data_IF_032934750258
#
_entry.id   IF_032934750258
#
_cell.length_a   1.000
_cell.length_b   1.000
_cell.length_c   1.000
_cell.angle_alpha   90.00
_cell.angle_beta   90.00
_cell.angle_gamma   90.00
#
_symmetry.space_group_name_H-M   'P 1'
#
loop_
_entity.id
_entity.type
_entity.pdbx_description
1 polymer ?
#
# COMPACT_ATOMS: atom_id res chain seq x y z
N UNK A 1 4.99 25.77 -9.38
CA UNK A 1 5.49 24.56 -8.87
C UNK A 1 4.43 24.34 -8.34
N UNK A 2 4.42 22.62 -7.99
CA UNK A 2 3.41 21.70 -7.70
C UNK A 2 3.60 21.76 -6.10
N UNK A 3 2.64 21.95 -5.40
CA UNK A 3 2.55 21.69 -4.00
C UNK A 3 3.24 20.37 -3.85
N UNK A 4 3.93 19.64 -2.64
CA UNK A 4 4.52 18.85 -2.56
C UNK A 4 3.09 17.94 -1.58
N UNK A 5 2.80 16.51 -1.98
CA UNK A 5 2.09 15.60 -0.85
C UNK A 5 3.31 15.03 0.13
N UNK A 6 3.40 15.78 1.38
CA UNK A 6 4.24 14.92 2.05
C UNK A 6 3.55 13.61 3.16
N UNK A 7 3.55 12.25 1.95
CA UNK A 7 3.18 11.46 2.54
C UNK A 7 3.92 10.66 4.51
N UNK A 8 5.85 11.33 4.34
CA UNK A 8 5.67 10.87 5.38
C UNK A 8 5.56 11.44 7.16
N UNK A 9 5.29 13.21 6.79
CA UNK A 9 4.38 13.91 7.79
C UNK A 9 2.76 13.37 7.81
N UNK A 10 1.97 12.76 6.56
CA UNK A 10 0.79 12.32 6.77
C UNK A 10 0.78 11.12 7.68
N UNK A 11 1.90 10.32 7.25
CA UNK A 11 1.71 8.64 8.03
C UNK A 11 2.56 9.04 9.60
N UNK A 12 3.09 9.63 9.88
CA UNK A 12 3.35 9.98 11.25
C UNK A 12 2.44 10.79 11.95
N UNK A 13 1.09 11.62 11.20
CA UNK A 13 -0.17 12.33 12.42
C UNK A 13 -1.13 10.98 12.20
N UNK A 14 -1.02 9.37 11.38
CA UNK A 14 -1.79 9.06 11.25
C UNK A 14 -1.26 8.14 12.21
N UNK A 15 -0.17 7.37 12.52
CA UNK A 15 0.87 6.67 13.47
C UNK A 15 0.40 7.25 14.41
N UNK A 16 0.20 8.59 15.02
CA UNK A 16 0.56 9.34 16.57
C UNK A 16 -1.39 9.04 16.53
N UNK A 17 -2.25 9.28 16.10
CA UNK A 17 -3.60 9.13 16.15
C UNK A 17 -3.81 7.28 16.44
N UNK A 18 -3.22 6.30 16.06
CA UNK A 18 -3.51 4.92 16.04
C UNK A 18 -2.65 4.93 17.33
N UNK A 19 -1.75 5.51 18.07
CA UNK A 19 -1.04 4.97 19.53
C UNK A 19 -2.02 5.40 20.22
N UNK A 20 -2.66 6.74 20.17
CA UNK A 20 -4.01 6.97 21.03
C UNK A 20 -4.71 5.89 21.30
N UNK A 21 -5.07 5.10 20.06
CA UNK A 21 -6.41 4.61 20.04
C UNK A 21 -5.92 3.35 20.90
N UNK A 22 -4.80 2.95 20.41
CA UNK A 22 -3.74 1.08 20.95
C UNK A 22 -3.62 1.73 22.75
N UNK A 23 -3.31 2.79 22.90
CA UNK A 23 -3.51 2.94 24.13
C UNK A 23 -4.56 2.87 25.24
N UNK A 24 -5.96 3.55 24.48
CA UNK A 24 -7.16 2.63 24.91
C UNK A 24 -7.41 1.61 24.87
N UNK A 25 -7.23 0.74 23.87
CA UNK A 25 -7.68 -0.57 23.96
C UNK A 25 -6.88 -1.05 24.64
N UNK A 26 -5.46 -1.21 25.37
CA UNK A 26 -5.05 -1.85 25.95
C UNK A 26 -5.36 -1.50 27.55
N UNK A 27 -6.08 0.05 27.44
CA UNK A 27 -6.55 -0.10 29.16
C UNK A 27 -7.90 -1.35 29.25
N UNK A 28 -8.29 -1.47 28.31
CA UNK A 28 -9.62 -2.45 28.46
C UNK A 28 -9.28 -3.75 28.07
N UNK A 29 -7.78 -4.08 28.28
CA UNK A 29 -7.06 -5.00 28.08
C UNK A 29 -6.97 -6.07 26.32
N UNK A 30 -6.96 -4.95 26.13
CA UNK A 30 -7.26 -5.28 24.29
C UNK A 30 -5.75 -5.16 23.81
N UNK A 31 -4.58 -6.45 23.98
CA UNK A 31 -3.21 -6.03 23.34
C UNK A 31 -3.32 -6.52 21.85
N UNK A 32 -2.81 -6.03 20.75
CA UNK A 32 -2.47 -6.21 19.36
C UNK A 32 -0.98 -6.40 18.95
N UNK A 33 -0.99 -7.38 18.32
CA UNK A 33 -0.12 -8.80 17.48
C UNK A 33 -0.47 -9.01 16.17
N UNK A 34 1.27 -8.40 15.48
CA UNK A 34 1.61 -8.71 14.07
C UNK A 34 2.37 -9.44 14.15
N UNK A 35 2.06 -10.50 13.14
CA UNK A 35 2.91 -11.60 12.55
C UNK A 35 3.20 -11.50 11.21
N UNK A 36 4.47 -10.86 11.12
CA UNK A 36 5.21 -10.98 9.71
C UNK A 36 6.22 -12.69 9.65
N UNK A 37 6.01 -12.67 8.00
CA UNK A 37 6.65 -13.79 7.61
C UNK A 37 7.87 -13.14 6.56
N UNK A 38 8.84 -13.40 6.57
CA UNK A 38 9.52 -12.64 5.19
C UNK A 38 10.12 -14.64 5.03
N UNK A 39 10.61 -14.67 3.85
CA UNK A 39 11.35 -15.78 3.46
C UNK A 39 12.22 -15.22 2.50
N UNK A 40 13.37 -15.78 2.71
CA UNK A 40 14.61 -15.65 2.15
C UNK A 40 14.91 -14.14 2.46
N UNK A 41 16.33 -13.63 1.77
CA UNK A 41 16.91 -11.96 2.21
C UNK A 41 17.13 -11.23 1.32
N UNK A 42 16.14 -11.41 0.84
CA UNK A 42 16.06 -9.94 0.03
C UNK A 42 16.31 -8.85 0.70
N UNK A 43 17.06 -7.44 -0.14
CA UNK A 43 17.84 -6.29 0.68
C UNK A 43 16.09 -5.44 0.74
N UNK A 44 15.34 -5.54 -0.23
CA UNK A 44 14.41 -4.11 -0.31
C UNK A 44 13.39 -5.02 0.68
N UNK A 45 13.12 -6.03 0.99
CA UNK A 45 11.77 -6.46 1.81
C UNK A 45 12.53 -6.59 3.42
N UNK A 46 13.62 -6.71 3.50
CA UNK A 46 13.97 -6.55 4.93
C UNK A 46 14.44 -4.99 5.07
N UNK A 47 14.57 -4.37 4.84
CA UNK A 47 14.46 -2.78 5.14
C UNK A 47 12.75 -2.30 5.09
N UNK A 48 12.17 -3.10 4.62
CA UNK A 48 10.28 -3.07 4.46
C UNK A 48 9.70 -3.70 5.87
N UNK A 49 10.27 -4.87 6.40
CA UNK A 49 9.98 -5.74 7.26
C UNK A 49 10.66 -4.92 8.52
N UNK A 50 11.72 -4.24 8.95
CA UNK A 50 12.10 -3.64 9.77
C UNK A 50 11.51 -2.69 10.15
N UNK A 51 11.32 -1.64 8.97
CA UNK A 51 10.08 -0.72 9.38
C UNK A 51 8.64 -0.70 9.24
N UNK A 52 8.64 -1.92 8.80
CA UNK A 52 6.60 -2.51 9.96
C UNK A 52 7.19 -2.88 11.05
N UNK A 53 8.46 -3.32 11.67
CA UNK A 53 8.36 -3.95 13.12
C UNK A 53 8.95 -2.59 14.08
N UNK A 54 9.80 -1.29 13.47
CA UNK A 54 9.48 -0.04 14.35
C UNK A 54 8.07 0.75 14.36
N UNK A 55 7.54 0.35 13.36
CA UNK A 55 5.72 1.03 13.39
C UNK A 55 5.48 0.45 14.00
N UNK A 56 5.16 -0.57 14.70
CA UNK A 56 4.72 -1.79 15.43
C UNK A 56 5.40 -1.25 16.67
N UNK A 57 6.52 -1.42 17.14
CA UNK A 57 7.08 -0.77 18.50
C UNK A 57 6.45 0.84 18.57
N UNK A 58 6.40 1.93 17.32
CA UNK A 58 5.66 3.38 17.78
C UNK A 58 4.39 3.76 17.93
N UNK A 59 3.47 2.48 17.48
CA UNK A 59 2.17 2.45 18.04
C UNK A 59 1.94 1.90 18.85
N UNK A 60 2.47 0.88 19.54
CA UNK A 60 2.33 -0.19 20.64
C UNK A 60 1.50 -1.52 20.08
N UNK A 61 1.82 -2.07 19.31
CA UNK A 61 1.65 -3.11 18.71
C UNK A 61 2.96 -4.08 18.89
N UNK A 62 2.47 -5.81 19.38
CA UNK A 62 3.36 -6.36 19.45
C UNK A 62 3.99 -6.74 17.90
N UNK A 63 5.06 -7.22 17.71
CA UNK A 63 5.36 -7.59 16.44
C UNK A 63 5.98 -9.27 16.25
N UNK A 64 5.37 -10.00 15.84
CA UNK A 64 6.33 -11.45 15.77
C UNK A 64 6.94 -11.27 14.37
N UNK A 65 8.29 -11.38 13.91
CA UNK A 65 8.89 -11.80 13.03
C UNK A 65 9.73 -12.98 12.69
N UNK A 66 8.99 -13.91 11.50
CA UNK A 66 9.42 -15.15 11.31
C UNK A 66 10.28 -15.42 9.83
N UNK A 67 11.57 -14.74 10.32
CA UNK A 67 12.77 -14.89 9.40
C UNK A 67 13.10 -16.22 8.74
N UNK A 68 12.65 -16.64 7.70
CA UNK A 68 12.42 -17.91 6.80
C UNK A 68 13.54 -17.83 5.92
N UNK A 69 14.29 -19.49 6.02
CA UNK A 69 15.51 -19.60 4.83
C UNK A 69 14.78 -19.32 3.57
N UNK A 70 15.73 -19.47 2.30
CA UNK A 70 15.33 -18.96 1.25
C UNK A 70 14.42 -20.58 0.51
N UNK A 71 15.20 -21.73 1.24
CA UNK A 71 14.74 -22.66 0.53
C UNK A 71 13.56 -23.29 1.63
N UNK A 72 13.02 -22.94 2.15
CA UNK A 72 11.50 -22.92 3.34
C UNK A 72 10.50 -23.36 1.99
N UNK A 73 9.66 -24.81 1.88
CA UNK A 73 9.31 -24.79 1.46
C UNK A 73 7.65 -24.63 1.30
N UNK A 74 6.37 -24.11 0.24
CA UNK A 74 5.46 -24.09 0.53
C UNK A 74 4.98 -24.68 1.71
N UNK A 75 5.07 -25.80 1.85
CA UNK A 75 4.12 -26.52 2.90
C UNK A 75 4.43 -26.35 4.59
N UNK A 76 5.80 -25.60 4.54
CA UNK A 76 6.02 -25.08 5.94
C UNK A 76 6.13 -23.51 5.89
N UNK A 77 5.39 -23.12 5.14
CA UNK A 77 4.90 -21.30 5.41
C UNK A 77 3.20 -21.76 5.61
N UNK A 78 2.05 -22.49 4.67
CA UNK A 78 1.06 -23.18 5.08
C UNK A 78 1.01 -22.89 6.37
N UNK A 79 2.08 -24.01 7.05
CA UNK A 79 1.88 -24.89 8.37
C UNK A 79 2.43 -23.80 9.64
N UNK A 80 2.96 -22.77 8.79
CA UNK A 80 3.37 -21.67 10.12
C UNK A 80 1.49 -20.78 10.18
N UNK A 81 1.40 -20.55 8.70
CA UNK A 81 0.38 -19.94 8.91
C UNK A 81 -1.10 -20.35 9.44
N UNK A 82 -1.48 -21.49 9.15
CA UNK A 82 -2.61 -22.44 10.00
C UNK A 82 -1.92 -22.58 11.54
N UNK A 83 -0.73 -22.34 12.14
CA UNK A 83 -0.47 -21.90 13.52
C UNK A 83 -0.79 -20.54 13.96
N UNK A 84 -0.86 -19.95 13.10
CA UNK A 84 -1.13 -18.44 13.17
C UNK A 84 -2.43 -18.14 13.20
N UNK A 85 -3.02 -18.96 12.11
CA UNK A 85 -4.62 -18.66 12.19
C UNK A 85 -4.89 -18.95 13.68
N UNK A 86 -4.70 -19.90 13.97
CA UNK A 86 -5.41 -20.71 15.55
C UNK A 86 -4.86 -19.64 16.76
N UNK A 87 -4.05 -18.96 16.52
CA UNK A 87 -3.61 -18.05 17.99
C UNK A 87 -4.13 -16.90 17.93
N UNK A 88 -5.08 -17.30 18.84
CA UNK A 88 -5.79 -16.11 19.09
C UNK A 88 -5.12 -14.63 19.76
N UNK A 89 -3.80 -14.78 20.29
CA UNK A 89 -3.02 -13.89 20.20
C UNK A 89 -2.87 -12.68 19.15
N UNK A 90 -2.89 -13.26 18.09
CA UNK A 90 -1.94 -13.15 16.51
C UNK A 90 -3.68 -12.35 16.15
N UNK A 91 -3.64 -10.60 16.08
CA UNK A 91 -4.67 -10.12 15.61
C UNK A 91 -4.67 -10.13 13.72
N UNK A 92 -3.68 -9.93 13.21
CA UNK A 92 -2.55 -9.93 11.78
C UNK A 92 -1.84 -10.75 11.55
N UNK A 93 -1.63 -11.27 10.33
CA UNK A 93 -0.34 -12.13 9.53
C UNK A 93 -0.17 -11.18 8.21
N UNK A 94 0.81 -11.10 7.87
CA UNK A 94 1.24 -10.47 6.80
C UNK A 94 2.59 -11.31 6.32
N UNK A 95 2.65 -12.00 4.79
CA UNK A 95 3.54 -12.73 4.03
C UNK A 95 4.26 -11.41 3.30
N UNK A 96 5.89 -11.03 3.62
CA UNK A 96 6.30 -10.14 2.72
C UNK A 96 6.65 -10.63 1.45
N UNK A 97 6.10 -9.82 0.44
CA UNK A 97 6.31 -9.72 -1.04
C UNK A 97 7.39 -9.47 -1.41
N UNK A 98 8.03 -9.77 -2.38
CA UNK A 98 7.76 -10.80 -3.30
C UNK A 98 8.28 -12.38 -2.10
N UNK A 99 8.13 -13.70 -2.87
CA UNK A 99 8.11 -14.55 -2.32
C UNK A 99 9.15 -15.73 -3.35
N UNK A 100 10.06 -16.69 -3.30
CA UNK A 100 10.99 -17.27 -3.75
C UNK A 100 9.80 -17.82 -4.94
N UNK A 101 10.71 -18.12 -6.05
CA UNK A 101 9.86 -18.50 -7.34
C UNK A 101 8.86 -19.97 -6.82
N UNK A 102 9.59 -20.99 -6.04
CA UNK A 102 9.15 -21.92 -5.79
C UNK A 102 7.98 -21.88 -4.96
N UNK A 103 7.49 -21.30 -4.47
CA UNK A 103 6.47 -20.55 -3.66
C UNK A 103 5.65 -20.16 -4.41
N UNK A 104 3.95 -20.22 -4.50
CA UNK A 104 3.05 -19.96 -5.01
C UNK A 104 2.56 -18.58 -3.88
N UNK A 105 2.91 -17.47 -4.50
CA UNK A 105 2.20 -16.38 -3.28
C UNK A 105 0.51 -16.62 -3.18
N UNK A 106 -0.19 -16.82 -3.81
CA UNK A 106 -1.89 -16.61 -4.32
C UNK A 106 -2.18 -17.71 -3.47
N UNK A 107 -1.86 -19.01 -3.04
CA UNK A 107 -2.13 -20.16 -1.96
C UNK A 107 -1.78 -19.50 -0.67
N UNK A 108 -0.24 -18.98 -1.01
CA UNK A 108 -0.01 -18.33 0.58
C UNK A 108 -0.81 -17.23 0.99
N UNK A 109 -1.22 -16.19 0.40
CA UNK A 109 -2.34 -15.08 0.48
C UNK A 109 -3.63 -15.89 0.89
N UNK A 110 -4.11 -16.85 0.15
CA UNK A 110 -5.40 -17.93 0.30
C UNK A 110 -5.56 -17.98 1.68
N UNK A 111 -4.11 -18.47 2.69
CA UNK A 111 -3.98 -19.40 3.46
C UNK A 111 -4.51 -18.72 4.63
N UNK A 112 -4.06 -17.92 4.60
CA UNK A 112 -4.24 -16.69 5.61
C UNK A 112 -5.66 -16.62 5.94
N UNK A 113 -6.10 -16.21 7.34
CA UNK A 113 -7.59 -15.89 8.04
C UNK A 113 -8.10 -14.40 7.55
N UNK A 114 -8.86 -14.59 6.83
CA UNK A 114 -9.41 -12.92 5.92
C UNK A 114 -9.80 -12.30 7.13
N UNK A 115 -9.77 -12.73 8.62
CA UNK A 115 -10.24 -11.73 9.64
C UNK A 115 -8.75 -11.29 10.30
N UNK A 116 -7.50 -11.75 9.86
CA UNK A 116 -6.03 -11.30 9.87
C UNK A 116 -5.45 -11.39 8.91
N UNK A 117 -6.19 -11.05 7.57
CA UNK A 117 -5.01 -10.70 6.21
C UNK A 117 -5.11 -9.04 6.89
N UNK A 118 -3.87 -8.61 7.27
CA UNK A 118 -4.00 -7.29 7.46
C UNK A 118 -3.54 -6.36 5.95
N UNK A 119 -2.95 -6.97 5.18
CA UNK A 119 -2.48 -6.68 3.61
C UNK A 119 -3.65 -5.87 2.90
N UNK A 120 -4.91 -7.13 3.13
CA UNK A 120 -6.08 -7.13 2.59
C UNK A 120 -6.31 -7.39 1.15
N UNK A 121 -5.20 -8.19 0.97
CA UNK A 121 -5.43 -9.53 -0.43
C UNK A 121 -5.57 -10.18 -0.90
N UNK A 122 -6.62 -11.14 0.20
CA UNK A 122 -7.35 -12.05 0.18
C UNK A 122 -8.77 -12.01 -0.86
N UNK A 123 -9.22 -13.00 -2.03
CA UNK A 123 -10.52 -12.65 -2.33
C UNK A 123 -11.68 -12.26 -1.75
N UNK A 124 -11.51 -12.83 -0.28
CA UNK A 124 -12.78 -11.94 0.12
C UNK A 124 -12.25 -10.42 0.81
N UNK A 125 -11.43 -10.10 1.43
CA UNK A 125 -10.69 -8.70 1.26
C UNK A 125 -11.25 -7.84 0.40
N UNK A 126 -10.63 -8.14 -0.79
CA UNK A 126 -11.04 -7.68 -2.24
C UNK A 126 -12.27 -8.00 -2.67
N UNK A 127 -13.32 -9.03 -2.41
CA UNK A 127 -14.59 -9.10 -2.85
C UNK A 127 -15.24 -8.01 -1.65
N UNK A 128 -15.55 -8.12 -0.62
CA UNK A 128 -15.83 -6.97 0.32
C UNK A 128 -15.61 -5.34 -0.22
N UNK A 129 -14.21 -5.19 -0.62
CA UNK A 129 -13.87 -4.15 -1.37
C UNK A 129 -15.01 -3.61 -2.16
N UNK A 130 -14.98 -4.41 -3.33
CA UNK A 130 -15.59 -4.56 -4.14
C UNK A 130 -17.37 -3.86 -4.45
N UNK A 131 -17.66 -4.70 -3.11
CA UNK A 131 -19.43 -4.49 -2.96
C UNK A 131 -19.38 -3.29 -1.59
N UNK A 132 -18.56 -2.94 -1.37
CA UNK A 132 -18.60 -1.68 -0.35
C UNK A 132 -18.71 -2.17 1.20
N UNK A 133 -18.55 -3.55 1.15
CA UNK A 133 -18.64 -4.01 2.85
C UNK A 133 -16.85 -4.01 3.52
N UNK A 134 -17.74 -3.95 4.67
CA UNK A 134 -16.60 -4.02 5.73
C UNK A 134 -15.44 -5.31 5.31
N UNK A 135 -14.04 -4.97 5.58
CA UNK A 135 -13.12 -5.62 4.88
C UNK A 135 -11.95 -4.87 5.55
N UNK A 136 -10.54 -5.41 4.81
CA UNK A 136 -9.54 -5.04 5.17
C UNK A 136 -9.06 -4.29 3.99
N UNK A 137 -8.73 -3.27 3.58
CA UNK A 137 -8.40 -2.18 2.47
C UNK A 137 -6.75 -2.63 1.71
N UNK A 138 -6.28 -3.10 0.93
CA UNK A 138 -5.17 -2.91 0.33
C UNK A 138 -4.35 -1.62 0.92
N UNK A 139 -3.07 -1.59 1.91
CA UNK A 139 -2.62 -0.70 2.21
C UNK A 139 -2.04 0.38 1.27
N UNK A 140 -1.51 -0.12 0.39
CA UNK A 140 -1.00 1.47 -0.44
C UNK A 140 -2.01 2.09 -1.06
N UNK A 141 -3.10 1.72 -1.62
CA UNK A 141 -4.04 2.00 -2.32
C UNK A 141 -5.03 3.08 -0.58
N UNK A 142 -4.83 2.45 0.20
CA UNK A 142 -5.82 3.01 1.12
C UNK A 142 -5.30 4.35 2.11
N UNK A 143 -3.68 4.06 1.84
CA UNK A 143 -2.92 5.18 1.84
C UNK A 143 -2.52 6.68 1.11
N UNK A 144 -3.26 5.89 -0.33
CA UNK A 144 -3.46 7.23 -1.39
C UNK A 144 -4.32 7.88 -0.88
N UNK A 145 -5.18 6.96 -0.91
CA UNK A 145 -7.16 8.00 -0.72
C UNK A 145 -6.35 9.16 0.57
N UNK A 146 -5.91 8.29 1.80
CA UNK A 146 -5.96 9.41 3.07
C UNK A 146 -4.29 10.17 2.79
N UNK A 147 -3.61 10.11 1.65
CA UNK A 147 -2.88 11.50 1.26
C UNK A 147 -3.66 12.31 0.35
N UNK A 148 -4.94 12.21 -0.28
CA UNK A 148 -5.45 12.96 -1.44
C UNK A 148 -6.28 13.83 -0.07
N UNK A 149 -6.86 13.03 0.38
CA UNK A 149 -8.11 13.67 1.84
C UNK A 149 -7.52 14.55 2.60
N UNK A 150 -5.92 14.13 3.28
CA UNK A 150 -5.32 15.14 4.07
C UNK A 150 -4.51 16.03 3.13
N UNK A 151 -4.25 15.92 2.42
CA UNK A 151 -4.12 17.16 1.71
C UNK A 151 -5.05 18.01 0.71
N UNK A 152 -6.35 17.87 1.50
CA UNK A 152 -7.71 18.78 1.02
C UNK A 152 -7.87 18.66 -0.66
N UNK A 153 -7.10 17.28 -1.40
CA UNK A 153 -7.65 17.29 -2.65
C UNK A 153 -8.92 16.70 -3.24
N UNK A 154 -9.54 17.30 -3.97
CA UNK A 154 -11.65 16.88 -3.86
C UNK A 154 -11.16 15.66 -4.99
N UNK A 155 -11.83 14.35 -4.65
CA UNK A 155 -11.59 13.59 -5.72
C UNK A 155 -12.87 13.36 -6.24
N UNK A 156 -14.15 13.87 -5.26
CA UNK A 156 -15.56 13.44 -6.47
C UNK A 156 -15.89 13.81 -7.70
N UNK A 157 -16.58 13.12 -8.10
CA UNK A 157 -16.35 14.19 -9.49
C UNK A 157 -15.48 14.00 -10.61
N UNK A 158 -14.31 13.81 -10.11
CA UNK A 158 -12.76 13.54 -10.91
C UNK A 158 -12.73 13.22 -11.82
N UNK A 159 -12.02 13.42 -12.68
CA UNK A 159 -11.36 11.98 -13.38
C UNK A 159 -9.92 11.53 -12.84
N UNK A 160 -10.08 10.40 -13.25
CA UNK A 160 -8.88 9.82 -12.34
C UNK A 160 -8.43 8.64 -13.50
N UNK A 161 -7.41 8.65 -13.57
CA UNK A 161 -6.49 7.61 -14.41
C UNK A 161 -5.68 6.81 -13.72
N UNK A 162 -5.78 5.40 -13.17
CA UNK A 162 -4.89 4.38 -12.66
C UNK A 162 -3.75 3.95 -13.92
N UNK A 163 -2.63 4.05 -13.56
CA UNK A 163 -2.21 3.78 -14.81
C UNK A 163 -1.05 2.78 -14.00
N UNK A 164 -1.61 1.07 -14.17
CA UNK A 164 -1.39 -0.46 -13.80
C UNK A 164 -2.64 -0.73 -13.49
N UNK A 165 -2.51 -2.36 -13.42
CA UNK A 165 -3.54 -3.31 -13.16
C UNK A 165 -3.23 -3.98 -12.30
N UNK A 166 -2.19 -4.31 -11.23
CA UNK A 166 -1.81 -5.07 -10.00
C UNK A 166 -2.90 -5.69 -9.52
N UNK A 167 -2.75 -7.02 -8.54
CA UNK A 167 -3.77 -6.84 -7.54
C UNK A 167 -3.59 -6.84 -6.36
N UNK A 168 -2.59 -6.16 -6.24
CA UNK A 168 -2.02 -5.33 -4.83
C UNK A 168 -2.12 -4.40 -5.23
N UNK A 169 -2.16 -3.19 -6.16
CA UNK A 169 -2.49 -2.08 -5.85
C UNK A 169 -3.10 -1.07 -7.03
N UNK A 170 -3.15 -1.62 -8.46
CA UNK A 170 -3.96 -1.07 -9.72
C UNK A 170 -5.48 -1.63 -9.58
N UNK A 171 -5.76 -2.70 -9.68
CA UNK A 171 -7.45 -2.62 -9.68
C UNK A 171 -7.88 -2.34 -8.12
N UNK A 172 -6.71 -2.00 -7.35
CA UNK A 172 -8.32 -2.28 -5.91
C UNK A 172 -7.52 -0.37 -5.52
N UNK A 173 -6.66 0.53 -6.25
CA UNK A 173 -6.84 1.58 -6.40
C UNK A 173 -8.04 2.01 -7.15
N UNK A 174 -8.35 1.48 -8.42
CA UNK A 174 -9.14 1.65 -9.17
C UNK A 174 -10.88 1.78 -8.60
N UNK A 175 -10.74 0.84 -7.72
CA UNK A 175 -12.14 0.79 -6.78
C UNK A 175 -12.19 1.69 -5.89
N UNK A 176 -11.08 1.73 -5.02
CA UNK A 176 -11.28 3.06 -4.16
C UNK A 176 -11.29 4.42 -4.54
N UNK A 177 -11.03 5.20 -5.57
CA UNK A 177 -11.03 6.08 -6.39
C UNK A 177 -12.91 5.82 -6.56
N UNK A 178 -12.86 4.88 -7.20
CA UNK A 178 -14.73 4.46 -7.74
C UNK A 178 -15.69 4.74 -6.28
N UNK A 179 -15.16 4.39 -5.16
CA UNK A 179 -15.87 4.72 -3.98
C UNK A 179 -15.94 5.71 -3.60
N UNK A 180 -14.79 6.63 -3.84
CA UNK A 180 -14.74 8.64 -3.70
C UNK A 180 -15.34 9.16 -4.50
N UNK A 181 -16.42 8.31 -5.90
CA UNK A 181 -16.76 9.34 -6.45
C UNK A 181 -16.14 9.39 -7.86
N UNK A 182 -14.80 9.37 -8.03
CA UNK A 182 -14.13 9.21 -8.95
C UNK A 182 -14.75 8.67 -10.15
N UNK A 183 -14.21 9.52 -11.59
CA UNK A 183 -14.71 8.11 -12.87
C UNK A 183 -13.19 7.87 -12.69
N UNK A 184 -13.08 6.76 -12.97
CA UNK A 184 -11.96 6.01 -13.07
C UNK A 184 -11.70 5.19 -14.09
N UNK A 185 -10.44 5.75 -15.22
CA UNK A 185 -9.74 5.05 -16.15
C UNK A 185 -8.82 4.53 -15.76
N UNK A 186 -8.59 2.70 -16.08
CA UNK A 186 -7.38 2.22 -15.62
C UNK A 186 -6.72 1.61 -17.42
N UNK A 187 -5.47 1.55 -17.34
CA UNK A 187 -4.20 1.77 -18.15
C UNK A 187 -3.48 1.23 -17.97
N UNK A 188 -2.92 -0.03 -18.86
CA UNK A 188 -1.95 -0.87 -18.40
C UNK A 188 -1.48 -1.52 -20.04
N UNK A 189 -0.11 -1.90 -20.06
CA UNK A 189 0.70 -2.35 -21.22
C UNK A 189 -0.09 -2.82 -22.45
N UNK A 190 -1.46 -2.75 -22.58
CA UNK A 190 -1.92 -2.90 -23.84
C UNK A 190 -2.97 -1.43 -24.09
N UNK A 191 -3.11 -0.52 -23.02
CA UNK A 191 -3.47 1.20 -23.74
C UNK A 191 -3.00 1.30 -24.81
N UNK A 192 -3.92 1.21 -25.85
CA UNK A 192 -3.54 2.22 -27.07
C UNK A 192 -3.65 3.92 -26.06
N UNK A 193 -2.92 4.59 -27.15
CA UNK A 193 -2.43 6.08 -27.30
C UNK A 193 -2.68 6.31 -25.48
N UNK A 194 -2.20 6.07 -24.52
CA UNK A 194 -1.76 5.90 -23.25
C UNK A 194 -1.60 7.47 -22.91
N UNK A 195 -0.66 7.90 -23.55
CA UNK A 195 -0.83 9.94 -23.39
C UNK A 195 -1.96 10.79 -23.36
N UNK A 196 -2.46 10.10 -24.50
CA UNK A 196 -3.76 11.37 -24.67
C UNK A 196 -4.31 10.59 -23.53
N UNK A 197 -4.55 9.34 -23.06
CA UNK A 197 -5.84 9.05 -22.08
C UNK A 197 -5.28 9.60 -20.70
N UNK A 198 -4.25 9.65 -20.52
CA UNK A 198 -3.31 10.75 -19.49
C UNK A 198 -3.54 12.13 -19.11
N UNK A 199 -3.55 12.53 -20.62
CA UNK A 199 -3.54 14.21 -20.65
C UNK A 199 -4.68 14.02 -19.59
N UNK A 200 -5.78 13.93 -19.78
CA UNK A 200 -7.31 13.95 -19.72
C UNK A 200 -7.59 13.87 -17.89
N UNK A 201 -6.82 13.24 -17.31
CA UNK A 201 -6.58 13.05 -16.06
C UNK A 201 -7.04 14.22 -14.90
N UNK A 202 -7.30 14.46 -14.06
CA UNK A 202 -7.55 15.29 -13.06
C UNK A 202 -6.97 14.54 -12.19
N UNK A 203 -6.80 13.55 -11.75
CA UNK A 203 -6.10 12.74 -10.69
C UNK A 203 -5.31 11.75 -11.22
N UNK A 204 -4.16 11.77 -11.44
CA UNK A 204 -3.07 10.86 -12.42
C UNK A 204 -2.08 9.83 -11.42
N UNK A 205 -2.66 8.24 -11.32
CA UNK A 205 -2.37 7.85 -10.37
C UNK A 205 -1.28 6.52 -10.98
N UNK A 206 0.33 6.34 -10.68
CA UNK A 206 0.80 5.88 -11.78
C UNK A 206 2.00 4.54 -10.73
N UNK A 207 1.38 3.26 -11.27
CA UNK A 207 1.86 1.94 -10.62
C UNK A 207 2.74 1.17 -11.30
N UNK A 208 3.53 1.43 -12.03
CA UNK A 208 3.89 0.63 -13.55
C UNK A 208 5.14 -0.19 -13.10
N UNK A 209 5.59 0.31 -12.25
CA UNK A 209 7.21 -0.19 -11.97
C UNK A 209 8.21 0.00 -13.13
N UNK A 210 8.34 1.10 -13.72
CA UNK A 210 9.41 1.57 -14.83
C UNK A 210 9.17 2.85 -14.39
N UNK A 211 10.89 2.80 -14.12
CA UNK A 211 11.71 4.46 -13.50
C UNK A 211 11.51 4.66 -14.59
N UNK A 212 11.03 6.82 -14.00
CA UNK A 212 10.99 7.95 -15.25
C UNK A 212 10.30 7.76 -15.89
N UNK A 213 9.07 6.89 -16.23
CA UNK A 213 8.25 6.58 -17.77
C UNK A 213 7.32 7.81 -17.82
N UNK A 214 6.89 8.28 -16.85
CA UNK A 214 6.07 8.98 -16.91
C UNK A 214 6.39 10.26 -16.83
N UNK A 215 6.66 11.11 -17.96
CA UNK A 215 7.16 12.47 -17.89
C UNK A 215 5.82 13.30 -18.10
N UNK A 216 6.46 15.37 -18.68
CA UNK A 216 5.25 15.72 -18.56
C UNK A 216 4.18 15.90 -19.44
N UNK A 217 4.51 15.00 -20.81
CA UNK A 217 4.05 15.04 -21.96
C UNK A 217 2.41 14.05 -21.59
N UNK A 218 2.83 13.60 -20.45
CA UNK A 218 1.45 12.65 -19.82
C UNK A 218 0.35 13.01 -19.08
N UNK A 219 0.92 14.47 -18.70
CA UNK A 219 0.02 15.29 -17.34
C UNK A 219 -0.36 16.57 -17.92
N UNK A 220 -1.94 16.68 -17.49
CA UNK A 220 -2.58 17.38 -17.55
C UNK A 220 -2.09 18.65 -16.70
N UNK A 221 -1.97 20.08 -18.12
CA UNK A 221 -1.95 21.19 -16.83
C UNK A 221 -3.00 21.27 -15.20
N UNK A 222 -2.20 21.46 -14.19
CA UNK A 222 -2.81 21.65 -13.04
C UNK A 222 -3.27 20.07 -12.31
N UNK A 223 -3.12 18.95 -12.94
CA UNK A 223 -2.99 17.67 -12.71
C UNK A 223 -2.36 17.36 -11.07
N UNK A 224 -3.26 16.21 -10.24
CA UNK A 224 -2.66 15.86 -9.44
C UNK A 224 -2.10 14.52 -9.72
N UNK A 225 -0.76 14.55 -9.21
CA UNK A 225 0.74 12.82 -9.56
C UNK A 225 0.85 12.47 -8.60
N UNK A 226 -0.25 10.88 -8.20
CA UNK A 226 0.52 10.54 -7.60
C UNK A 226 1.46 9.05 -8.03
N UNK A 227 2.83 9.61 -7.45
CA UNK A 227 3.68 8.35 -7.76
C UNK A 227 3.87 7.03 -6.96
N UNK A 228 3.64 5.70 -7.06
CA UNK A 228 3.65 4.84 -6.55
C UNK A 228 5.11 4.00 -6.61
N UNK A 229 5.62 4.36 -7.65
CA UNK A 229 6.77 3.68 -7.69
C UNK A 229 8.01 3.82 -7.28
N UNK A 230 8.66 2.60 -6.89
CA UNK A 230 10.13 2.94 -6.23
C UNK A 230 11.02 2.06 -7.11
N UNK A 231 12.17 2.73 -7.37
CA UNK A 231 13.16 2.16 -7.90
C UNK A 231 14.53 3.06 -7.34
N UNK A 232 15.35 2.08 -7.35
CA UNK A 232 17.14 2.53 -6.94
C UNK A 232 17.45 2.92 -8.59
N UNK A 233 17.46 3.59 -9.31
CA UNK A 233 18.91 4.34 -10.67
C UNK A 233 19.69 4.20 -10.39
N UNK A 234 20.97 4.09 -11.20
CA UNK A 234 22.28 4.19 -11.45
C UNK A 234 22.87 4.87 -10.65
N UNK A 235 23.13 5.62 -9.91
CA UNK A 235 23.05 6.32 -8.68
C UNK A 235 23.06 6.18 -7.40
N UNK A 236 22.36 4.19 -7.65
CA UNK A 236 21.64 4.35 -6.05
C UNK A 236 20.98 5.16 -5.28
N UNK A 237 19.84 6.28 -6.24
CA UNK A 237 19.22 7.14 -5.39
C UNK A 237 17.71 6.39 -5.54
N UNK A 238 16.48 6.71 -4.93
CA UNK A 238 15.66 6.16 -5.02
C UNK A 238 14.73 7.17 -6.14
N UNK A 239 14.35 6.60 -6.63
CA UNK A 239 12.99 7.23 -7.73
C UNK A 239 11.59 6.13 -8.17
N UNK A 240 11.07 7.03 -8.61
CA UNK A 240 9.43 6.78 -8.91
C UNK A 240 9.04 6.32 -10.32
N UNK A 241 7.84 6.25 -10.74
CA UNK A 241 7.39 5.95 -11.98
C UNK A 241 7.31 7.05 -12.85
N UNK A 242 7.23 7.93 -12.05
CA UNK A 242 6.91 9.65 -12.87
C UNK A 242 8.56 10.41 -13.10
N UNK A 243 8.77 11.07 -13.89
CA UNK A 243 9.77 12.17 -13.94
C UNK A 243 9.66 13.33 -13.24
N UNK A 244 9.83 13.10 -12.36
CA UNK A 244 9.53 14.41 -10.71
C UNK A 244 10.25 15.72 -11.41
N UNK A 245 10.71 15.79 -12.18
CA UNK A 245 11.42 16.82 -12.49
C UNK A 245 10.62 17.65 -13.72
N UNK A 246 10.65 17.07 -14.94
CA UNK A 246 9.79 17.34 -15.63
C UNK A 246 8.09 17.26 -15.40
N UNK A 247 8.21 16.40 -14.41
CA UNK A 247 6.40 16.97 -14.13
C UNK A 247 5.49 18.25 -12.85
N UNK A 248 6.80 18.46 -11.94
CA UNK A 248 6.60 19.24 -11.17
C UNK A 248 5.89 20.70 -11.22
N UNK A 249 6.88 21.18 -12.72
CA UNK A 249 6.05 22.38 -12.86
C UNK A 249 4.91 22.49 -13.35
N UNK A 250 4.09 21.64 -13.88
CA UNK A 250 2.91 21.14 -14.65
C UNK A 250 1.68 20.60 -13.44
N UNK A 251 2.09 19.74 -12.25
CA UNK A 251 1.40 19.80 -11.45
C UNK A 251 0.69 20.44 -10.37
N UNK A 252 -0.40 20.30 -9.99
CA UNK A 252 -0.90 21.25 -9.26
C UNK A 252 -0.18 20.57 -7.56
N UNK A 253 -0.23 19.26 -7.39
CA UNK A 253 0.56 18.71 -6.40
C UNK A 253 0.98 17.29 -6.98
N UNK A 254 2.26 17.10 -6.57
CA UNK A 254 2.76 15.90 -6.64
C UNK A 254 3.44 14.68 -5.23
N UNK A 255 3.33 13.38 -5.59
CA UNK A 255 4.29 13.06 -4.14
C UNK A 255 5.75 13.04 -4.51
N UNK A 256 6.45 13.36 -3.65
CA UNK A 256 8.00 13.03 -3.94
C UNK A 256 8.54 11.59 -3.81
N UNK A 257 9.48 11.03 -4.37
CA UNK A 257 9.88 9.84 -3.83
C UNK A 257 11.40 9.86 -3.76
N UNK A 258 11.83 9.35 -2.51
CA UNK A 258 10.76 8.84 -1.28
C UNK A 258 10.39 10.12 -0.60
N UNK A 259 9.03 9.65 -0.15
CA UNK A 259 8.60 10.84 1.16
C UNK A 259 7.29 10.59 0.93
N UNK A 260 6.74 10.12 -0.79
CA UNK A 260 5.30 10.19 -0.90
C UNK A 260 4.28 8.63 -0.55
N UNK A 261 4.00 8.03 -1.40
CA UNK A 261 3.11 6.87 -1.14
C UNK A 261 3.63 5.80 -0.19
N UNK A 262 5.47 5.88 0.25
CA UNK A 262 5.76 4.34 0.77
C UNK A 262 5.55 4.76 2.23
N UNK A 263 5.79 5.81 2.92
CA UNK A 263 5.11 6.05 4.32
C UNK A 263 3.92 5.00 4.60
N UNK A 264 3.12 5.86 3.54
CA UNK A 264 1.62 5.52 3.79
C UNK A 264 0.96 3.74 3.94
N UNK A 265 1.80 3.02 3.44
CA UNK A 265 1.85 1.45 2.76
C UNK A 265 1.74 0.95 4.22
N UNK A 266 2.88 1.81 5.15
CA UNK A 266 3.18 1.35 6.82
C UNK A 266 2.12 1.75 7.89
N UNK A 267 1.85 3.31 7.52
CA UNK A 267 0.66 3.50 8.32
C UNK A 267 -0.41 2.62 7.99
N UNK A 268 -1.27 2.49 6.97
CA UNK A 268 -2.45 2.03 7.05
C UNK A 268 -1.97 0.01 7.38
N UNK A 269 -0.95 -0.37 7.21
CA UNK A 269 -0.96 -1.43 7.82
C UNK A 269 -1.05 -1.44 9.14
N UNK A 270 -0.34 -0.25 9.89
CA UNK A 270 -1.31 -0.62 11.26
C UNK A 270 -2.34 -0.11 11.60
N UNK A 271 -3.27 1.04 10.70
CA UNK A 271 -4.42 1.33 10.76
C UNK A 271 -5.21 -0.49 11.00
N UNK A 272 -5.08 -1.87 9.27
CA UNK A 272 -5.76 -2.36 9.50
C UNK A 272 -5.23 -3.63 10.85
N UNK A 273 -3.79 -3.45 11.60
CA UNK A 273 -3.84 -4.16 12.98
C UNK A 273 -4.46 -3.39 13.71
N UNK A 274 -5.23 -2.30 14.00
CA UNK A 274 -5.79 -1.79 14.99
C UNK A 274 -7.06 -1.99 15.05
N UNK A 275 -7.44 -2.31 13.40
CA UNK A 275 -8.52 -2.42 13.38
C UNK A 275 -8.93 -3.83 13.54
N UNK A 276 -8.05 -4.57 13.15
CA UNK A 276 -7.81 -6.32 13.67
C UNK A 276 -8.12 -6.36 15.23
N UNK A 277 -7.86 -5.60 15.93
CA UNK A 277 -7.63 -6.18 17.88
C UNK A 277 -9.23 -5.57 18.32
N UNK A 278 -10.06 -4.83 17.48
CA UNK A 278 -11.63 -4.31 17.25
C UNK A 278 -12.58 -5.54 17.35
N UNK A 279 -11.91 -6.76 16.67
CA UNK A 279 -12.92 -7.62 16.16
C UNK A 279 -12.76 -8.79 16.79
#
# INVERSE_FOLDING_TARGET
MANLIDGKLISTQIKDELKEEVTELKKKGIEGCLAVIQVGNDPASSVYVRNKKKACEYVGIKSLSYELAEETTEDEILKLIEKLNADASVNGILCQLPLPKHIDADKVIDAIDPKKDVDGFSPQSVGAMVIGKPGFLPCTPAGIIQLLKRSNIDIDGKSCVVVGRSNIVGKPMSLLMLRENATVTVCHSHTKDLKDVCKNADILIVAIGKPKFIDASYVKDGAVVIDVGIHRNAENKLCGDVDFDSVVSKASHITPVPGGVGPMTIAMLMSNCVEAMKR
#
